data_IF_679384901698
#
_entry.id   IF_679384901698
#
_cell.length_a   1.000
_cell.length_b   1.000
_cell.length_c   1.000
_cell.angle_alpha   90.00
_cell.angle_beta   90.00
_cell.angle_gamma   90.00
#
_symmetry.space_group_name_H-M   'P 1'
#
loop_
_entity.id
_entity.type
_entity.pdbx_description
1 polymer ?
#
# COMPACT_ATOMS: atom_id res chain seq x y z
N UNK A 1 -22.27 53.69 5.58
CA UNK A 1 -21.62 51.77 6.32
C UNK A 1 -22.33 51.28 5.65
N UNK A 2 -21.08 50.55 4.83
CA UNK A 2 -20.89 49.51 3.78
C UNK A 2 -20.33 47.79 4.30
N UNK A 3 -21.82 47.46 4.62
CA UNK A 3 -22.07 45.80 5.55
C UNK A 3 -21.40 45.13 4.54
N UNK A 4 -20.22 44.71 3.97
CA UNK A 4 -19.46 43.62 3.23
C UNK A 4 -19.95 42.03 3.40
N UNK A 5 -20.99 41.97 2.74
CA UNK A 5 -21.18 40.31 2.61
C UNK A 5 -20.32 39.67 2.20
N UNK A 6 -19.76 38.59 3.13
CA UNK A 6 -19.10 37.64 2.95
C UNK A 6 -19.70 36.82 2.44
N UNK A 7 -19.48 36.19 1.09
CA UNK A 7 -20.38 35.10 0.20
C UNK A 7 -19.89 33.81 0.81
N UNK A 8 -20.27 32.97 1.52
CA UNK A 8 -20.09 31.07 1.51
C UNK A 8 -19.94 30.28 0.42
N UNK A 9 -18.69 29.71 0.72
CA UNK A 9 -17.95 28.76 -0.85
C UNK A 9 -18.91 27.52 -0.83
N UNK A 10 -20.28 27.56 -1.35
CA UNK A 10 -20.47 25.96 -1.09
C UNK A 10 -20.13 25.33 -1.94
N UNK A 11 -19.45 23.79 -1.31
CA UNK A 11 -18.33 22.78 -2.50
C UNK A 11 -19.23 21.61 -2.55
N UNK A 12 -19.21 20.95 -3.38
CA UNK A 12 -19.57 19.83 -4.03
C UNK A 12 -19.58 19.05 -3.26
N UNK A 13 -20.38 17.96 -2.84
CA UNK A 13 -20.08 16.47 -1.94
C UNK A 13 -18.93 15.77 -3.14
N UNK A 14 -17.98 15.52 -2.08
CA UNK A 14 -16.74 14.54 -2.61
C UNK A 14 -16.77 13.11 -3.25
N UNK A 15 -17.04 13.52 -4.44
CA UNK A 15 -16.38 12.31 -5.62
C UNK A 15 -15.30 11.36 -5.86
N UNK A 16 -15.49 10.14 -5.63
CA UNK A 16 -13.70 9.16 -6.28
C UNK A 16 -13.96 9.37 -7.57
N UNK A 17 -12.29 10.09 -8.36
CA UNK A 17 -12.49 9.38 -9.93
C UNK A 17 -12.95 8.56 -10.51
N UNK A 18 -13.41 7.60 -9.60
CA UNK A 18 -14.34 6.47 -10.48
C UNK A 18 -15.25 6.65 -10.61
N UNK A 19 -16.26 7.01 -9.42
CA UNK A 19 -18.12 7.46 -9.27
C UNK A 19 -18.26 8.52 -10.15
N UNK A 20 -17.19 9.52 -10.37
CA UNK A 20 -17.02 10.86 -11.54
C UNK A 20 -17.15 10.04 -12.95
N UNK A 21 -16.65 9.33 -12.96
CA UNK A 21 -16.55 9.10 -14.53
C UNK A 21 -17.73 7.57 -15.14
N UNK A 22 -18.30 7.12 -14.06
CA UNK A 22 -19.81 6.76 -14.03
C UNK A 22 -20.86 7.37 -13.84
N UNK A 23 -20.81 8.43 -13.58
CA UNK A 23 -21.73 9.55 -13.86
C UNK A 23 -21.50 10.62 -15.21
N UNK A 24 -20.44 10.33 -15.59
CA UNK A 24 -19.98 11.13 -16.68
C UNK A 24 -21.02 10.94 -18.12
N UNK A 25 -22.08 11.65 -19.21
CA UNK A 25 -22.53 11.44 -19.87
C UNK A 25 -21.74 11.06 -21.17
N UNK A 26 -20.38 11.57 -21.38
CA UNK A 26 -19.69 11.60 -22.69
C UNK A 26 -19.14 10.65 -22.68
N UNK A 27 -19.42 9.19 -21.40
CA UNK A 27 -18.48 8.07 -21.82
C UNK A 27 -19.79 7.06 -21.67
N UNK A 28 -19.09 6.35 -23.00
CA UNK A 28 -20.27 5.03 -23.41
C UNK A 28 -19.94 3.83 -22.19
N UNK A 29 -21.11 3.10 -22.75
CA UNK A 29 -21.86 2.09 -21.56
C UNK A 29 -20.88 0.95 -20.81
N UNK A 30 -20.19 0.87 -22.23
CA UNK A 30 -19.60 -0.50 -22.75
C UNK A 30 -18.10 -0.11 -21.66
N UNK A 31 -17.64 1.01 -21.65
CA UNK A 31 -16.30 1.94 -21.03
C UNK A 31 -16.78 1.92 -19.65
N UNK A 32 -17.91 1.87 -19.22
CA UNK A 32 -18.93 2.05 -17.51
C UNK A 32 -18.50 0.63 -17.05
N UNK A 33 -18.77 -0.47 -17.86
CA UNK A 33 -18.86 -1.87 -17.35
C UNK A 33 -17.87 -2.84 -17.44
N UNK A 34 -16.84 -2.19 -17.79
CA UNK A 34 -15.41 -2.88 -18.04
C UNK A 34 -14.52 -1.91 -16.96
N UNK A 35 -14.81 -0.76 -16.85
CA UNK A 35 -14.31 -0.03 -15.56
C UNK A 35 -15.11 -0.60 -14.14
N UNK A 36 -15.67 -1.05 -13.74
CA UNK A 36 -16.46 -1.51 -13.09
C UNK A 36 -16.16 -2.74 -12.60
N UNK A 37 -15.80 -3.80 -13.51
CA UNK A 37 -15.43 -4.99 -13.69
C UNK A 37 -13.61 -4.94 -13.62
N UNK A 38 -13.33 -4.26 -13.41
CA UNK A 38 -11.76 -3.71 -13.31
C UNK A 38 -12.09 -3.53 -11.58
N UNK A 39 -12.52 -2.67 -11.41
CA UNK A 39 -12.77 -1.84 -9.90
C UNK A 39 -13.26 -3.00 -8.93
N UNK A 40 -14.08 -3.88 -9.45
CA UNK A 40 -14.41 -5.18 -8.33
C UNK A 40 -13.41 -6.05 -8.27
N UNK A 41 -12.75 -6.31 -9.67
CA UNK A 41 -11.35 -7.37 -9.16
C UNK A 41 -10.51 -7.05 -8.53
N UNK A 42 -10.41 -5.39 -8.35
CA UNK A 42 -9.56 -4.76 -7.55
C UNK A 42 -9.86 -4.96 -6.03
N UNK A 43 -9.62 -5.54 -5.00
CA UNK A 43 -10.03 -5.73 -3.43
C UNK A 43 -8.80 -5.12 -3.04
N UNK A 44 -8.50 -3.80 -2.55
CA UNK A 44 -7.45 -3.58 -2.44
C UNK A 44 -6.75 -3.65 -0.65
N UNK A 45 -7.68 -4.22 -0.30
CA UNK A 45 -7.87 -4.56 1.27
C UNK A 45 -7.34 -6.16 1.32
N UNK A 46 -7.57 -7.10 0.50
CA UNK A 46 -6.97 -8.11 0.29
C UNK A 46 -5.57 -7.92 -0.61
N UNK A 47 -5.39 -6.87 -1.34
CA UNK A 47 -3.87 -6.84 -1.90
C UNK A 47 -3.24 -6.16 -0.79
N UNK A 48 -3.31 -5.00 -0.41
CA UNK A 48 -2.58 -4.76 1.20
C UNK A 48 -2.53 -5.81 2.20
N UNK A 49 -3.08 -6.82 2.22
CA UNK A 49 -2.78 -7.99 3.57
C UNK A 49 -2.11 -8.59 2.45
N UNK A 50 -2.15 -9.13 0.94
CA UNK A 50 -1.05 -10.16 0.50
C UNK A 50 0.51 -9.62 0.08
N UNK A 51 0.74 -8.10 0.11
CA UNK A 51 1.71 -7.50 0.50
C UNK A 51 2.39 -7.12 1.45
N UNK A 52 1.66 -7.12 2.67
CA UNK A 52 1.87 -6.49 3.99
C UNK A 52 2.65 -8.30 4.39
N UNK A 53 1.90 -9.64 4.18
CA UNK A 53 2.54 -10.79 4.16
C UNK A 53 3.99 -11.23 3.42
N UNK A 54 3.72 -10.73 2.53
CA UNK A 54 5.01 -11.08 1.55
C UNK A 54 6.27 -10.32 2.07
N UNK A 55 6.11 -9.07 2.96
CA UNK A 55 7.06 -8.24 3.20
C UNK A 55 7.89 -8.90 4.60
N UNK A 56 6.52 -9.38 5.53
CA UNK A 56 6.74 -9.64 6.55
C UNK A 56 7.70 -11.54 6.96
N UNK A 57 7.09 -11.97 5.61
CA UNK A 57 7.83 -13.23 5.15
C UNK A 57 9.30 -12.73 4.85
N UNK A 58 9.67 -11.75 3.96
CA UNK A 58 11.01 -11.19 3.17
C UNK A 58 11.75 -10.81 4.93
N UNK A 59 11.38 -9.94 5.61
CA UNK A 59 12.27 -9.21 6.94
C UNK A 59 12.38 -10.76 7.76
N UNK A 60 11.51 -11.61 7.99
CA UNK A 60 11.83 -12.49 9.09
C UNK A 60 13.34 -13.82 8.30
N UNK A 61 13.52 -14.09 6.95
CA UNK A 61 14.36 -14.26 6.53
C UNK A 61 15.47 -13.96 6.46
N UNK A 62 15.68 -12.42 5.89
CA UNK A 62 16.98 -11.51 6.56
C UNK A 62 17.14 -11.49 7.51
N UNK A 63 16.27 -11.76 8.24
CA UNK A 63 17.02 -11.52 10.06
C UNK A 63 17.66 -12.72 10.37
N UNK A 64 16.83 -13.62 9.77
CA UNK A 64 17.44 -14.89 9.94
C UNK A 64 18.56 -15.68 9.54
N UNK A 65 18.87 -15.07 7.88
CA UNK A 65 20.18 -14.86 7.77
C UNK A 65 21.33 -14.04 8.30
N UNK A 66 21.14 -12.85 8.75
CA UNK A 66 21.88 -11.85 9.72
C UNK A 66 22.34 -12.61 11.47
N UNK A 67 21.18 -13.55 11.72
CA UNK A 67 21.61 -14.15 13.06
C UNK A 67 22.73 -15.61 12.54
N UNK A 68 22.36 -16.32 11.96
CA UNK A 68 23.54 -17.00 11.51
C UNK A 68 24.85 -16.64 10.96
N UNK A 69 24.89 -15.19 10.04
CA UNK A 69 26.27 -15.06 9.62
C UNK A 69 26.68 -14.48 10.57
N UNK A 70 26.08 -13.72 12.10
CA UNK A 70 26.76 -13.00 13.21
C UNK A 70 27.27 -14.18 14.17
N UNK A 71 26.15 -15.92 14.06
CA UNK A 71 26.73 -17.15 15.01
C UNK A 71 28.43 -17.42 14.48
N UNK A 72 27.98 -17.92 13.10
CA UNK A 72 29.39 -18.41 12.51
C UNK A 72 30.51 -17.76 12.72
N UNK A 73 30.78 -16.00 12.76
CA UNK A 73 31.35 -15.45 13.52
C UNK A 73 32.06 -15.88 14.87
N UNK A 74 31.36 -16.00 15.57
CA UNK A 74 31.37 -16.13 16.85
C UNK A 74 31.90 -17.72 17.24
N UNK A 75 30.90 -18.24 16.76
CA UNK A 75 31.79 -19.89 16.87
C UNK A 75 33.41 -20.01 16.20
N UNK A 76 33.62 -19.47 15.29
CA UNK A 76 35.31 -19.20 15.03
C UNK A 76 36.69 -19.23 16.13
N UNK A 77 35.51 -17.88 16.66
CA UNK A 77 36.58 -16.99 17.50
C UNK A 77 36.58 -18.05 18.87
N UNK A 78 35.51 -18.61 19.16
CA UNK A 78 35.18 -19.07 20.69
C UNK A 78 36.24 -20.64 20.39
N UNK A 79 37.22 -21.27 19.68
CA UNK A 79 38.13 -21.80 19.73
C UNK A 79 39.53 -21.46 19.52
N UNK A 80 39.33 -19.91 19.51
CA UNK A 80 40.91 -19.33 19.46
C UNK A 80 41.85 -19.64 20.87
N UNK A 81 41.22 -19.85 21.58
CA UNK A 81 41.84 -20.10 22.85
C UNK A 81 42.74 -21.40 23.23
N UNK A 82 42.23 -22.41 22.64
CA UNK A 82 42.52 -23.90 22.84
C UNK A 82 43.79 -24.14 22.12
N UNK A 83 43.73 -23.06 20.78
CA UNK A 83 45.67 -23.57 19.96
C UNK A 83 46.64 -22.76 20.36
N UNK A 84 46.73 -22.52 21.90
CA UNK A 84 47.90 -21.44 22.24
C UNK A 84 48.90 -22.16 23.01
#
# INVERSE_FOLDING_TARGET
>A
DKSRKQGYKKYDVAKTPFRRVLKCQDTGDKIKEELKRKYDSLNPADLKRKISKLQDKLLKLNSLKKTLERNSTVDEKSYEYICR
#
